data_IF_715724324880
#
_entry.id   IF_715724324880
#
_cell.length_a   1.000
_cell.length_b   1.000
_cell.length_c   1.000
_cell.angle_alpha   90.00
_cell.angle_beta   90.00
_cell.angle_gamma   90.00
#
_symmetry.space_group_name_H-M   'P 1'
#
loop_
_entity.id
_entity.type
_entity.pdbx_description
1 polymer ?
#
# COMPACT_ATOMS: atom_id res chain seq x y z
N UNK A 1 23.38 10.98 18.75
CA UNK A 1 23.24 9.49 17.76
C UNK A 1 22.46 8.70 18.60
N UNK A 2 22.89 7.85 19.54
CA UNK A 2 22.31 6.82 20.31
C UNK A 2 20.78 6.97 20.28
N UNK A 3 19.97 8.07 20.76
CA UNK A 3 18.70 8.35 21.08
C UNK A 3 17.87 8.08 19.43
N UNK A 4 18.65 9.05 18.73
CA UNK A 4 18.03 9.10 17.10
C UNK A 4 18.03 7.65 16.44
N UNK A 5 18.82 6.96 16.27
CA UNK A 5 18.96 5.38 15.89
C UNK A 5 17.98 4.53 16.39
N UNK A 6 17.83 4.48 18.00
CA UNK A 6 17.02 3.67 18.78
C UNK A 6 15.53 4.66 18.22
N UNK A 7 14.99 5.48 18.06
CA UNK A 7 13.81 5.86 17.49
C UNK A 7 13.42 5.81 16.20
N UNK A 8 14.48 5.49 15.40
CA UNK A 8 14.22 5.16 13.91
C UNK A 8 13.83 3.33 14.10
N UNK A 9 14.51 2.60 14.96
CA UNK A 9 14.01 1.04 14.98
C UNK A 9 13.42 0.68 15.59
N UNK A 10 12.52 1.80 16.45
CA UNK A 10 11.32 1.29 17.29
C UNK A 10 10.14 1.76 16.89
N UNK A 11 10.33 2.86 15.85
CA UNK A 11 9.40 3.52 14.61
C UNK A 11 9.33 2.38 13.46
N UNK A 12 9.93 1.86 13.11
CA UNK A 12 10.20 0.34 12.10
C UNK A 12 9.83 -0.75 12.76
N UNK A 13 9.90 -1.05 14.18
CA UNK A 13 9.49 -2.07 14.67
C UNK A 13 7.46 -2.26 14.81
N UNK A 14 7.13 -0.32 14.97
CA UNK A 14 5.73 -0.09 15.44
C UNK A 14 5.47 -0.43 14.16
N UNK A 15 5.90 0.16 13.01
CA UNK A 15 4.91 0.08 11.99
C UNK A 15 5.07 -1.38 10.98
N UNK A 16 5.88 -2.21 11.59
CA UNK A 16 5.55 -3.76 10.80
C UNK A 16 4.57 -4.12 11.97
N UNK A 17 4.70 -3.84 12.79
CA UNK A 17 3.44 -4.57 13.90
C UNK A 17 1.79 -4.25 13.75
N UNK A 18 1.89 -2.83 13.49
CA UNK A 18 0.79 -2.01 13.14
C UNK A 18 0.43 -2.65 11.75
N UNK A 19 1.13 -1.93 10.30
CA UNK A 19 1.08 -2.31 9.08
C UNK A 19 0.43 -3.59 8.52
N UNK A 20 1.18 -4.57 9.35
CA UNK A 20 0.86 -6.55 9.08
C UNK A 20 -0.44 -6.59 9.73
N UNK A 21 -0.58 -6.12 10.66
CA UNK A 21 -2.10 -6.32 11.80
C UNK A 21 -3.28 -5.61 10.58
N UNK A 22 -3.16 -3.92 10.25
CA UNK A 22 -4.00 -3.68 9.38
C UNK A 22 -4.35 -4.33 7.88
N UNK A 23 -2.62 -4.71 6.97
CA UNK A 23 -2.99 -5.28 6.12
C UNK A 23 -3.36 -6.48 5.87
N UNK A 24 -3.59 -7.62 6.66
CA UNK A 24 -3.93 -8.77 7.17
C UNK A 24 -5.64 -8.62 7.55
N UNK A 25 -5.95 -7.58 8.46
CA UNK A 25 -7.62 -7.22 8.56
C UNK A 25 -7.94 -6.75 7.36
N UNK A 26 -7.17 -5.86 6.45
CA UNK A 26 -7.93 -5.60 4.71
C UNK A 26 -8.01 -6.56 4.36
N UNK A 27 -7.31 -7.82 3.92
CA UNK A 27 -6.96 -9.01 3.38
C UNK A 27 -8.27 -9.73 3.70
N UNK A 28 -8.43 -10.23 4.78
CA UNK A 28 -9.75 -10.52 5.44
C UNK A 28 -11.16 -10.29 5.27
N UNK A 29 -11.13 -8.97 5.13
CA UNK A 29 -12.22 -8.27 4.90
C UNK A 29 -12.79 -8.24 3.09
N UNK A 30 -11.26 -8.35 2.03
CA UNK A 30 -11.57 -8.21 0.84
C UNK A 30 -11.88 -9.96 0.39
N UNK A 31 -11.35 -10.65 1.36
CA UNK A 31 -11.65 -12.34 1.27
C UNK A 31 -13.19 -12.25 1.26
N UNK A 32 -13.89 -12.02 2.36
CA UNK A 32 -15.27 -12.12 2.71
C UNK A 32 -15.71 -11.23 1.53
N UNK A 33 -16.08 -10.19 0.94
CA UNK A 33 -16.50 -9.42 0.47
C UNK A 33 -16.43 -9.70 -1.53
N UNK A 34 -15.85 -10.80 -1.48
CA UNK A 34 -15.76 -12.01 -2.88
C UNK A 34 -16.77 -12.63 -3.20
N UNK A 35 -16.61 -13.27 -1.57
CA UNK A 35 -17.73 -14.38 -1.59
C UNK A 35 -19.47 -13.83 -1.54
N UNK A 36 -19.57 -12.73 -1.15
CA UNK A 36 -20.69 -11.97 -1.69
C UNK A 36 -20.92 -11.24 -2.52
N UNK A 37 -20.06 -10.93 -3.75
CA UNK A 37 -20.29 -10.49 -5.00
C UNK A 37 -19.24 -10.81 -5.71
N UNK A 38 -19.81 -11.40 -6.86
CA UNK A 38 -19.07 -12.17 -7.67
C UNK A 38 -18.96 -11.19 -8.97
N UNK A 39 -19.77 -10.12 -9.37
CA UNK A 39 -19.56 -9.25 -10.59
C UNK A 39 -17.68 -8.13 -10.21
N UNK A 40 -17.38 -8.29 -9.23
CA UNK A 40 -16.20 -7.39 -8.89
C UNK A 40 -14.74 -7.94 -8.85
N UNK A 41 -15.36 -9.39 -9.26
CA UNK A 41 -13.64 -10.38 -9.30
C UNK A 41 -12.66 -9.64 -9.63
N UNK A 42 -12.73 -9.27 -10.78
CA UNK A 42 -10.95 -8.67 -11.31
C UNK A 42 -10.77 -7.34 -10.23
N UNK A 43 -11.21 -6.62 -10.04
CA UNK A 43 -11.04 -5.26 -8.49
C UNK A 43 -10.74 -5.77 -7.48
N UNK A 44 -11.32 -6.50 -7.32
CA UNK A 44 -11.13 -7.25 -5.76
C UNK A 44 -9.47 -8.00 -5.68
N UNK A 45 -9.24 -8.72 -6.63
CA UNK A 45 -8.49 -9.54 -7.21
C UNK A 45 -7.13 -8.18 -6.76
N UNK A 46 -7.49 -7.56 -7.46
CA UNK A 46 -6.24 -6.58 -7.70
C UNK A 46 -5.87 -5.65 -6.59
N UNK A 47 -7.08 -5.70 -5.60
CA UNK A 47 -7.13 -4.81 -4.29
C UNK A 47 -6.25 -6.20 -3.24
N UNK A 48 -6.50 -7.48 -3.23
CA UNK A 48 -5.79 -7.91 -2.48
C UNK A 48 -4.24 -8.01 -2.58
N UNK A 49 -3.79 -7.92 -4.12
CA UNK A 49 -2.64 -8.46 -5.00
C UNK A 49 -2.01 -7.30 -4.09
N UNK A 50 -2.60 -5.60 -3.99
CA UNK A 50 -2.18 -4.58 -3.22
C UNK A 50 -1.69 -4.94 -1.85
N UNK A 51 -2.39 -5.54 -0.97
CA UNK A 51 -2.75 -5.68 0.43
C UNK A 51 -1.79 -6.68 0.65
N UNK A 52 -1.22 -7.58 -0.34
CA UNK A 52 -0.07 -9.02 -0.18
C UNK A 52 1.03 -7.31 -0.38
N UNK A 53 1.09 -6.89 -1.51
CA UNK A 53 2.28 -6.39 -1.72
C UNK A 53 2.68 -5.31 -0.67
N UNK A 54 1.91 -4.77 -0.13
CA UNK A 54 1.86 -3.61 1.01
C UNK A 54 2.68 -4.47 2.17
N UNK A 55 2.18 -5.80 2.94
CA UNK A 55 2.80 -6.58 3.55
C UNK A 55 4.26 -6.83 3.03
N UNK A 56 4.97 -7.29 2.28
CA UNK A 56 5.84 -7.57 1.35
C UNK A 56 6.60 -6.36 1.95
N UNK A 57 6.26 -5.02 1.30
CA UNK A 57 7.28 -3.87 1.30
C UNK A 57 7.10 -3.54 2.42
N UNK A 58 6.28 -4.28 3.28
CA UNK A 58 6.71 -3.80 5.11
C UNK A 58 7.61 -4.22 5.28
N UNK A 59 8.15 -5.71 5.29
CA UNK A 59 8.84 -6.83 5.73
C UNK A 59 10.19 -6.82 5.42
N UNK A 60 9.91 -6.13 4.11
CA UNK A 60 11.41 -5.77 3.11
C UNK A 60 12.48 -4.99 3.95
N UNK A 61 11.75 -4.00 4.29
CA UNK A 61 13.11 -3.04 4.35
C UNK A 61 13.03 -2.71 6.12
N UNK A 62 12.19 -2.71 6.86
CA UNK A 62 11.53 -2.20 8.09
C UNK A 62 12.47 -3.58 9.13
N UNK A 63 11.96 -5.14 8.77
CA UNK A 63 13.38 -5.93 9.12
C UNK A 63 13.97 -5.69 9.02
N UNK A 64 14.70 -5.48 8.00
CA UNK A 64 16.07 -4.93 7.46
C UNK A 64 16.82 -3.82 8.79
N UNK A 65 16.20 -3.07 8.54
CA UNK A 65 16.26 -1.64 9.31
C UNK A 65 16.75 -1.79 10.97
N UNK A 66 15.67 -3.15 11.51
CA UNK A 66 15.01 -3.67 12.67
C UNK A 66 16.71 -4.56 13.13
N UNK A 67 16.54 -5.28 11.97
CA UNK A 67 18.51 -6.45 12.32
C UNK A 67 19.48 -6.04 12.13
N UNK A 68 19.45 -5.09 11.22
CA UNK A 68 21.08 -3.75 11.48
C UNK A 68 20.93 -3.32 12.86
N UNK A 69 20.14 -2.40 12.98
CA UNK A 69 20.16 -1.76 14.59
C UNK A 69 20.25 -2.82 15.72
N UNK A 70 19.66 -3.85 15.83
CA UNK A 70 19.80 -4.32 16.87
C UNK A 70 20.78 -5.46 16.92
N UNK A 71 20.92 -6.53 15.84
CA UNK A 71 22.20 -7.08 15.96
C UNK A 71 22.73 -7.38 14.88
N UNK A 72 23.29 -5.97 14.16
CA UNK A 72 24.27 -5.84 13.81
C UNK A 72 24.32 -6.75 11.95
N UNK A 73 23.40 -6.92 11.54
CA UNK A 73 22.99 -7.99 10.26
C UNK A 73 22.40 -7.33 9.63
N UNK A 74 22.81 -7.04 8.18
CA UNK A 74 22.29 -6.31 7.33
C UNK A 74 21.81 -7.50 6.41
N UNK A 75 20.58 -7.64 5.77
CA UNK A 75 20.19 -8.63 4.63
C UNK A 75 20.44 -7.68 3.20
N UNK A 76 21.56 -6.97 3.43
CA UNK A 76 21.83 -6.22 2.56
C UNK A 76 21.82 -6.55 0.67
N UNK A 77 21.08 -6.37 0.04
CA UNK A 77 21.24 -6.26 -1.28
C UNK A 77 21.37 -5.01 -1.51
N UNK A 78 22.39 -4.54 -1.06
CA UNK A 78 22.53 -2.68 -0.65
C UNK A 78 22.41 -1.71 -1.79
N UNK A 79 21.70 -1.93 -3.26
CA UNK A 79 21.38 -0.69 -4.29
C UNK A 79 20.47 -1.11 -5.22
N UNK A 80 20.87 -2.36 -5.61
CA UNK A 80 19.83 -3.13 -6.66
C UNK A 80 18.74 -3.28 -5.77
N UNK A 81 18.18 -2.89 -4.68
CA UNK A 81 16.98 -3.82 -4.17
C UNK A 81 15.88 -2.72 -4.07
N UNK A 82 16.30 -1.66 -3.60
CA UNK A 82 15.75 -0.52 -3.23
C UNK A 82 14.95 0.26 -4.59
N UNK A 83 15.56 0.46 -5.57
CA UNK A 83 14.76 0.59 -6.70
C UNK A 83 14.13 0.01 -7.92
N UNK A 84 14.68 -1.31 -7.84
CA UNK A 84 13.79 -2.50 -8.00
C UNK A 84 12.54 -3.00 -7.61
N UNK A 85 12.85 -2.78 -5.98
CA UNK A 85 11.52 -3.14 -5.28
C UNK A 85 10.61 -1.90 -5.05
N UNK A 86 10.93 -0.73 -5.62
CA UNK A 86 10.05 0.26 -5.75
C UNK A 86 9.48 0.43 -7.08
N UNK A 87 10.72 0.58 -7.93
CA UNK A 87 10.08 0.55 -9.31
C UNK A 87 8.81 -1.03 -9.98
N UNK A 88 9.30 -1.52 -9.49
CA UNK A 88 8.51 -2.93 -10.29
C UNK A 88 7.26 -2.62 -9.76
N UNK A 89 6.85 -2.86 -8.02
CA UNK A 89 5.22 -2.15 -7.66
C UNK A 89 4.65 -0.96 -8.44
N UNK A 90 5.72 -0.12 -8.42
CA UNK A 90 5.37 1.32 -9.01
C UNK A 90 4.59 0.80 -10.61
N UNK A 91 4.94 0.09 -11.62
CA UNK A 91 5.34 0.17 -13.23
C UNK A 91 4.09 -0.76 -12.85
N UNK A 92 3.79 -2.28 -11.98
CA UNK A 92 2.86 -2.57 -12.07
C UNK A 92 1.56 -2.06 -11.45
N UNK A 93 1.66 -1.39 -10.71
CA UNK A 93 0.61 -0.43 -10.20
C UNK A 93 -0.17 0.31 -11.10
N UNK A 94 0.72 1.33 -12.51
CA UNK A 94 0.11 2.30 -13.08
C UNK A 94 0.08 0.79 -14.27
N UNK A 95 0.27 0.08 -14.41
CA UNK A 95 -0.06 -0.81 -15.98
C UNK A 95 -1.64 -1.13 -15.12
N UNK A 96 -1.85 -1.89 -14.11
CA UNK A 96 -2.70 -2.55 -13.28
C UNK A 96 -3.92 -1.46 -13.45
N UNK A 97 -3.19 -0.57 -12.60
CA UNK A 97 -4.37 0.69 -12.60
C UNK A 97 -5.00 1.24 -13.93
N UNK A 98 -4.15 1.85 -15.00
CA UNK A 98 -4.42 1.81 -16.68
C UNK A 98 -5.58 1.10 -17.09
N UNK A 99 -4.82 -0.34 -16.73
CA UNK A 99 -5.72 -1.69 -17.35
C UNK A 99 -7.33 -1.90 -16.76
N UNK A 100 -7.24 -1.39 -15.77
CA UNK A 100 -8.55 -1.23 -14.62
C UNK A 100 -9.12 -0.34 -15.19
N UNK A 101 -8.48 1.32 -15.57
CA UNK A 101 -9.70 2.29 -15.96
C UNK A 101 -10.70 1.92 -17.14
N UNK A 102 -9.07 1.61 -18.33
CA UNK A 102 -9.75 1.45 -19.26
C UNK A 102 -10.61 0.33 -19.26
N UNK A 103 -10.89 -0.86 -18.56
CA UNK A 103 -11.51 -1.94 -18.42
C UNK A 103 -13.07 -1.33 -17.98
N UNK A 104 -12.76 -0.25 -17.31
CA UNK A 104 -13.91 0.06 -15.97
C UNK A 104 -14.48 1.50 -17.35
N UNK A 105 -13.94 2.00 -18.59
CA UNK A 105 -14.41 3.24 -19.30
C UNK A 105 -14.62 2.18 -20.85
N UNK A 106 -14.21 0.69 -20.98
CA UNK A 106 -14.65 0.46 -22.21
C UNK A 106 -16.04 -0.53 -21.43
N UNK A 107 -16.15 -1.01 -20.43
CA UNK A 107 -17.74 -1.21 -20.01
C UNK A 107 -18.33 -0.02 -20.05
N UNK A 108 -18.21 0.67 -19.37
CA UNK A 108 -19.00 2.30 -19.78
C UNK A 108 -20.04 2.74 -20.59
N UNK A 109 -18.93 2.21 -21.78
CA UNK A 109 -19.70 2.63 -23.51
C UNK A 109 -20.30 1.76 -23.71
N UNK A 110 -20.59 0.11 -23.44
CA UNK A 110 -21.43 -1.01 -23.87
C UNK A 110 -22.49 -0.98 -22.78
N UNK A 111 -22.40 -0.75 -21.35
CA UNK A 111 -23.35 -0.29 -20.55
C UNK A 111 -24.20 0.76 -20.33
N UNK A 112 -25.01 1.25 -21.46
CA UNK A 112 -26.32 1.83 -20.73
C UNK A 112 -27.27 1.78 -19.49
N UNK A 113 -26.61 1.38 -18.74
CA UNK A 113 -27.53 0.90 -17.23
C UNK A 113 -27.08 1.96 -15.97
N UNK A 114 -27.73 3.09 -15.90
CA UNK A 114 -27.87 3.91 -14.46
C UNK A 114 -27.24 3.28 -12.91
N UNK A 115 -27.55 1.87 -13.39
CA UNK A 115 -27.27 1.45 -11.63
C UNK A 115 -26.06 0.92 -11.53
N UNK A 116 -24.99 0.94 -12.73
CA UNK A 116 -23.81 0.02 -12.61
C UNK A 116 -22.75 1.57 -12.13
N UNK A 117 -23.49 2.95 -12.44
CA UNK A 117 -22.64 3.78 -12.63
C UNK A 117 -21.78 4.75 -11.20
N UNK A 118 -22.70 4.41 -10.17
CA UNK A 118 -22.12 4.31 -8.51
C UNK A 118 -21.20 4.03 -7.84
N UNK A 119 -21.41 2.42 -8.74
CA UNK A 119 -20.28 1.18 -7.98
C UNK A 119 -18.80 1.47 -8.74
N UNK A 120 -19.19 1.67 -10.05
CA UNK A 120 -17.30 1.78 -10.78
C UNK A 120 -17.09 3.59 -10.21
N UNK A 121 -17.92 4.25 -9.65
CA UNK A 121 -17.07 5.40 -9.39
C UNK A 121 -16.43 5.29 -7.88
N UNK A 122 -17.13 4.92 -7.12
CA UNK A 122 -16.18 4.42 -5.77
C UNK A 122 -15.61 3.79 -6.01
N UNK A 123 -15.11 2.83 -6.83
CA UNK A 123 -13.97 1.86 -7.25
C UNK A 123 -12.61 2.85 -8.03
N UNK A 124 -13.55 3.61 -8.79
CA UNK A 124 -12.07 4.22 -9.43
C UNK A 124 -11.54 5.49 -8.69
N UNK A 125 -12.87 6.01 -7.98
CA UNK A 125 -12.00 7.17 -6.93
C UNK A 125 -10.62 6.47 -6.21
N UNK A 126 -11.13 5.70 -5.16
CA UNK A 126 -9.80 4.48 -4.43
C UNK A 126 -8.93 4.12 -5.48
N UNK A 127 -8.94 4.20 -6.56
CA UNK A 127 -7.74 3.44 -7.30
C UNK A 127 -6.80 4.79 -7.56
N UNK A 128 -7.74 5.69 -8.01
CA UNK A 128 -6.27 7.18 -8.06
C UNK A 128 -6.24 7.13 -7.17
N UNK A 129 -6.89 7.64 -6.07
CA UNK A 129 -6.68 8.05 -4.54
C UNK A 129 -5.20 7.52 -4.18
N UNK A 130 -5.20 5.86 -4.21
CA UNK A 130 -4.01 5.03 -3.99
C UNK A 130 -2.98 5.70 -4.85
N UNK A 131 -2.85 5.43 -6.42
CA UNK A 131 -2.26 5.65 -7.03
C UNK A 131 -1.59 7.03 -6.86
N UNK A 132 -2.23 8.07 -6.21
CA UNK A 132 -1.67 9.40 -6.23
C UNK A 132 -1.15 9.63 -4.79
N UNK A 133 -1.50 9.01 -3.43
CA UNK A 133 -0.98 9.09 -2.41
C UNK A 133 0.42 7.93 -2.42
N UNK A 134 0.18 6.70 -3.22
CA UNK A 134 1.59 6.00 -3.16
C UNK A 134 2.77 6.65 -4.33
N UNK A 135 2.47 7.48 -5.26
CA UNK A 135 3.51 8.82 -5.74
C UNK A 135 4.06 10.01 -5.48
N UNK A 136 2.73 10.40 -4.38
CA UNK A 136 3.45 11.46 -3.21
C UNK A 136 4.32 11.03 -2.18
N UNK A 137 4.13 9.99 -2.07
CA UNK A 137 5.05 9.26 -0.51
C UNK A 137 6.14 8.47 -1.20
N UNK A 138 6.07 8.03 -2.18
CA UNK A 138 7.40 7.06 -2.66
C UNK A 138 8.07 7.76 -3.80
N UNK A 139 7.87 8.50 -4.29
CA UNK A 139 8.68 9.59 -5.63
C UNK A 139 9.78 10.03 -4.45
N UNK A 140 9.54 10.95 -3.34
CA UNK A 140 10.62 11.68 -2.88
C UNK A 140 11.45 10.80 -2.31
N UNK A 141 11.03 10.02 -1.62
CA UNK A 141 12.36 8.56 -0.75
C UNK A 141 13.42 8.52 -2.30
N UNK A 142 12.45 7.87 -3.10
CA UNK A 142 13.34 7.20 -4.12
C UNK A 142 14.26 7.88 -5.29
N UNK A 143 13.70 9.65 -5.37
CA UNK A 143 14.85 10.42 -5.33
C UNK A 143 15.97 11.08 -4.40
N UNK A 144 15.63 11.19 -3.32
CA UNK A 144 16.53 11.25 -2.46
C UNK A 144 17.59 10.16 -1.97
N UNK A 145 17.29 9.16 -2.67
CA UNK A 145 18.10 8.13 -2.44
C UNK A 145 19.12 7.15 -3.70
N UNK A 146 18.67 8.17 -4.50
CA UNK A 146 19.18 7.80 -5.96
C UNK A 146 20.17 8.66 -6.12
N UNK A 147 20.14 10.30 -6.13
CA UNK A 147 20.53 11.83 -6.30
C UNK A 147 21.12 11.76 -5.77
N UNK A 148 20.90 11.40 -3.99
CA UNK A 148 21.57 12.02 -2.74
C UNK A 148 22.03 11.16 -1.65
N UNK A 149 22.81 10.54 -2.20
CA UNK A 149 22.93 8.94 -1.04
C UNK A 149 23.81 9.50 0.38
N UNK A 150 24.86 10.49 -0.21
CA UNK A 150 25.50 10.70 1.05
C UNK A 150 24.39 12.13 1.61
N UNK A 151 22.98 12.31 1.23
CA UNK A 151 22.82 13.29 1.99
C UNK A 151 22.68 13.43 3.50
N UNK A 152 22.02 14.57 3.52
CA UNK A 152 21.55 14.56 5.49
C UNK A 152 20.49 13.12 5.59
N UNK A 153 21.22 12.57 6.65
CA UNK A 153 20.79 10.81 7.29
C UNK A 153 19.09 11.20 7.73
N UNK A 154 19.22 12.90 8.19
CA UNK A 154 17.75 13.03 9.38
C UNK A 154 16.55 13.05 7.98
N UNK A 155 17.19 13.79 7.05
CA UNK A 155 15.70 13.60 5.95
C UNK A 155 15.81 12.39 5.26
N UNK A 156 17.03 11.58 5.25
CA UNK A 156 16.48 10.61 4.30
C UNK A 156 16.08 9.79 5.32
N UNK A 157 16.33 9.45 6.64
CA UNK A 157 14.99 8.94 7.51
C UNK A 157 13.85 8.98 7.56
N UNK A 158 13.84 10.30 7.18
CA UNK A 158 12.40 11.01 7.75
C UNK A 158 11.63 10.75 5.99
N UNK A 159 11.94 10.95 4.82
CA UNK A 159 11.26 10.47 3.78
C UNK A 159 11.13 8.89 3.43
N UNK A 160 12.07 8.26 4.12
CA UNK A 160 11.87 6.79 4.71
C UNK A 160 10.66 6.08 5.20
N UNK A 161 10.20 7.21 6.67
CA UNK A 161 9.56 7.40 7.31
C UNK A 161 8.31 7.19 6.61
N UNK A 162 8.03 8.51 5.58
CA UNK A 162 6.76 8.72 5.12
C UNK A 162 6.70 7.36 4.75
N UNK A 163 7.56 7.05 3.65
CA UNK A 163 7.53 5.75 2.29
C UNK A 163 6.90 4.92 3.09
N UNK A 164 7.25 4.00 4.27
CA UNK A 164 6.55 2.69 5.25
C UNK A 164 5.06 3.37 5.37
N UNK A 165 5.03 4.46 6.11
CA UNK A 165 3.90 4.73 6.72
C UNK A 165 2.64 5.04 5.53
N UNK A 166 2.92 5.26 3.87
CA UNK A 166 2.03 4.54 3.05
C UNK A 166 1.26 3.32 3.25
N UNK A 167 2.16 2.15 3.14
CA UNK A 167 1.72 0.64 3.57
C UNK A 167 0.61 0.60 5.00
N UNK A 168 0.83 1.88 5.91
CA UNK A 168 -0.77 1.37 6.94
C UNK A 168 -1.50 2.01 5.99
N UNK A 169 -1.75 3.29 5.45
CA UNK A 169 -2.86 3.86 4.92
C UNK A 169 -3.66 3.70 4.59
N UNK A 170 -3.38 2.34 3.78
CA UNK A 170 -3.86 1.25 2.70
C UNK A 170 -5.62 1.12 3.25
N UNK A 171 -5.39 0.29 4.77
CA UNK A 171 -6.69 0.41 5.38
C UNK A 171 -7.70 1.73 5.72
N UNK A 172 -7.40 2.77 6.05
CA UNK A 172 -8.04 3.99 6.37
C UNK A 172 -8.66 4.66 5.05
N UNK A 173 -7.89 4.29 3.99
CA UNK A 173 -7.99 4.96 2.72
C UNK A 173 -8.68 3.62 2.04
N UNK A 174 -9.33 2.88 2.15
CA UNK A 174 -10.36 1.31 1.31
C UNK A 174 -11.59 1.77 2.54
N UNK A 175 -11.43 2.46 4.39
CA UNK A 175 -12.52 2.81 4.93
C UNK A 175 -13.03 3.71 4.43
N UNK A 176 -12.63 4.49 3.99
CA UNK A 176 -13.07 6.06 3.69
C UNK A 176 -13.77 6.27 1.95
N UNK A 177 -13.05 5.35 1.07
CA UNK A 177 -12.86 5.92 -0.29
C UNK A 177 -14.04 4.55 -0.62
N UNK A 178 -14.12 3.24 0.22
CA UNK A 178 -14.78 2.00 -0.35
C UNK A 178 -15.95 1.49 0.57
N UNK A 179 -16.97 1.90 0.31
CA UNK A 179 -18.07 2.13 1.29
C UNK A 179 -18.82 0.69 1.05
N UNK A 180 -18.56 -0.17 0.38
CA UNK A 180 -18.88 -2.15 0.68
C UNK A 180 -17.84 -2.39 1.60
N UNK A 181 -16.81 -1.99 1.48
CA UNK A 181 -15.66 -2.46 2.73
C UNK A 181 -15.51 -2.35 3.86
N UNK A 182 -16.07 -0.65 4.09
CA UNK A 182 -16.52 -0.07 5.25
C UNK A 182 -17.82 -0.71 5.68
N UNK A 183 -18.83 -1.41 4.74
CA UNK A 183 -19.99 -1.78 5.16
C UNK A 183 -19.44 -3.36 5.76
N UNK A 184 -18.45 -4.25 5.34
CA UNK A 184 -17.91 -5.10 5.97
C UNK A 184 -17.46 -4.91 6.92
N UNK A 185 -16.14 -4.40 7.31
CA UNK A 185 -16.01 -3.99 8.69
C UNK A 185 -17.25 -3.65 9.62
N UNK A 186 -17.93 -2.56 9.37
CA UNK A 186 -19.13 -2.64 10.89
C UNK A 186 -19.72 -3.81 11.01
N UNK A 187 -19.86 -4.60 9.70
CA UNK A 187 -20.61 -6.12 10.43
C UNK A 187 -19.61 -6.77 11.09
N UNK A 188 -18.10 -7.23 10.57
CA UNK A 188 -17.29 -7.91 11.05
C UNK A 188 -16.71 -7.66 12.73
N UNK A 189 -17.18 -5.94 12.94
CA UNK A 189 -17.79 -5.30 14.30
C UNK A 189 -18.60 -5.87 15.45
N UNK A 190 -20.16 -5.87 14.50
CA UNK A 190 -21.25 -6.08 15.16
C UNK A 190 -21.47 -7.01 15.31
N UNK A 191 -20.84 -8.13 14.98
CA UNK A 191 -20.63 -9.71 15.64
C UNK A 191 -19.96 -10.26 16.57
N UNK A 192 -20.00 -9.12 17.38
CA UNK A 192 -19.48 -9.72 18.99
C UNK A 192 -20.43 -8.68 19.64
#
# INVERSE_FOLDING_TARGET
MAAQTLFVTYYSLTLVIVGTLLSFFTFIILCRLKLRNRRAKSTLCYLRTIAIFDILMLYGWNLDHYLDGIYGFTVQTSSISLCVYNCIPFILMVIFNSGVIYHLIHRHHRTTIRNSRIRHRSITITLITTTFLFLIMTVPATVAFAFFPDGNETILHFLDGILYTYHITSFPLYLITFGKFRREVFVCIKHK
#
